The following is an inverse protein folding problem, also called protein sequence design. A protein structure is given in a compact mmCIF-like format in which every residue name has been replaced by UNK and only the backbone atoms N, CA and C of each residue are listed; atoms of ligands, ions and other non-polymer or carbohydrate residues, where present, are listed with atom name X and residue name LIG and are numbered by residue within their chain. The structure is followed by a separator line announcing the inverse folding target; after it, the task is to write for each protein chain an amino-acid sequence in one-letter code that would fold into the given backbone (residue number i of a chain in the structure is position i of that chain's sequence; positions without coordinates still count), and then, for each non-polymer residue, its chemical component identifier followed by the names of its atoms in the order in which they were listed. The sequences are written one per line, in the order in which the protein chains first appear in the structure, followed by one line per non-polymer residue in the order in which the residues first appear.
data_IF_430846579035
#
_entry.id   IF_430846579035
#
_cell.length_a   1.000
_cell.length_b   1.000
_cell.length_c   1.000
_cell.angle_alpha   90.00
_cell.angle_beta   90.00
_cell.angle_gamma   90.00
#
_symmetry.space_group_name_H-M   'P 1'
#
loop_
_entity.id
_entity.type
_entity.pdbx_description
1 polymer ?
#
# COMPACT_ATOMS: atom_id res chain seq x y z
N UNK A 1 16.30 -20.47 -5.84
CA UNK A 1 15.90 -18.59 -5.86
C UNK A 1 17.06 -18.31 -5.15
N UNK A 2 17.66 -17.13 -5.79
CA UNK A 2 18.63 -16.57 -5.56
C UNK A 2 18.34 -15.16 -3.81
N UNK A 3 19.61 -15.51 -3.50
CA UNK A 3 19.27 -14.16 -2.02
C UNK A 3 18.57 -13.02 -2.44
N UNK A 4 18.75 -12.28 -3.38
CA UNK A 4 18.14 -10.88 -4.23
C UNK A 4 16.53 -11.30 -4.51
N UNK A 5 16.35 -12.30 -5.13
CA UNK A 5 14.83 -12.79 -5.25
C UNK A 5 13.87 -13.35 -4.03
N UNK A 6 14.39 -13.10 -3.01
CA UNK A 6 13.89 -14.16 -1.52
C UNK A 6 13.57 -12.69 -1.30
N UNK A 7 14.68 -11.58 -1.27
CA UNK A 7 14.16 -10.15 -0.35
C UNK A 7 13.04 -9.63 -1.13
N UNK A 8 13.33 -9.18 -2.24
CA UNK A 8 12.42 -8.39 -3.04
C UNK A 8 10.95 -8.96 -2.81
N UNK A 9 10.47 -10.48 -2.92
CA UNK A 9 9.50 -11.21 -2.87
C UNK A 9 8.88 -11.24 -0.91
N UNK A 10 9.93 -10.66 -0.22
CA UNK A 10 9.63 -10.83 1.10
C UNK A 10 9.03 -9.09 1.40
N UNK A 11 9.82 -8.07 0.50
CA UNK A 11 9.44 -6.59 0.34
C UNK A 11 8.19 -6.53 0.06
N UNK A 12 7.62 -7.16 -1.56
CA UNK A 12 6.36 -7.33 -1.68
C UNK A 12 5.13 -8.17 -1.05
N UNK A 13 5.65 -8.97 -0.33
CA UNK A 13 4.72 -9.53 0.40
C UNK A 13 4.40 -8.88 2.02
N UNK A 14 5.01 -7.92 2.58
CA UNK A 14 5.07 -7.67 3.99
C UNK A 14 3.72 -6.29 3.87
N UNK A 15 3.65 -5.79 2.42
CA UNK A 15 2.74 -4.51 2.02
C UNK A 15 1.16 -5.29 2.46
N UNK A 16 0.55 -6.36 1.58
CA UNK A 16 -0.34 -6.53 1.89
C UNK A 16 -0.59 -7.02 3.45
N UNK A 17 0.46 -8.17 3.67
CA UNK A 17 -0.11 -8.77 4.82
C UNK A 17 0.19 -7.54 6.07
N UNK A 18 1.33 -6.63 5.98
CA UNK A 18 1.05 -5.38 7.06
C UNK A 18 -0.46 -4.12 7.08
N UNK A 19 -0.98 -3.90 5.69
CA UNK A 19 -1.83 -3.72 5.28
C UNK A 19 -3.30 -4.09 5.97
N UNK A 20 -3.15 -5.38 5.58
CA UNK A 20 -4.21 -6.42 6.68
C UNK A 20 -4.64 -6.56 7.85
N UNK A 21 -2.87 -6.43 8.20
CA UNK A 21 -2.47 -6.47 10.19
C UNK A 21 -2.87 -5.08 11.11
N UNK A 22 -3.20 -4.12 9.80
CA UNK A 22 -3.69 -2.57 10.25
C UNK A 22 -5.31 -2.81 10.27
N UNK A 23 -5.86 -3.02 8.87
CA UNK A 23 -7.11 -3.01 8.13
C UNK A 23 -7.84 -3.70 9.12
N UNK A 24 -7.92 -4.77 9.87
CA UNK A 24 -8.78 -5.56 10.49
C UNK A 24 -8.81 -4.84 12.06
N UNK A 25 -7.63 -4.85 13.07
CA UNK A 25 -8.06 -3.92 13.88
C UNK A 25 -8.62 -2.24 13.88
N UNK A 26 -8.28 -1.73 12.76
CA UNK A 26 -8.82 -0.15 12.82
C UNK A 26 -10.12 -0.22 12.15
N UNK A 27 -10.21 -1.45 11.32
CA UNK A 27 -11.99 -1.66 11.18
C UNK A 27 -13.03 -2.25 12.77
N UNK A 28 -12.03 -3.10 13.70
CA UNK A 28 -12.95 -3.65 14.67
C UNK A 28 -13.16 -2.40 16.03
N UNK A 29 -12.16 -1.57 15.91
CA UNK A 29 -11.61 -0.87 17.06
C UNK A 29 -12.58 0.57 16.65
N UNK A 30 -11.78 1.00 15.37
CA UNK A 30 -12.52 2.42 15.39
C UNK A 30 -13.66 2.57 14.62
N UNK A 31 -14.35 1.37 13.41
CA UNK A 31 -15.24 1.29 13.17
C UNK A 31 -15.29 2.49 11.32
N UNK A 32 -16.02 2.57 10.97
CA UNK A 32 -16.07 3.03 9.30
C UNK A 32 -16.76 4.53 9.54
N UNK A 33 -15.99 5.70 9.34
CA UNK A 33 -17.09 7.00 9.00
C UNK A 33 -16.74 7.56 8.32
N UNK A 34 -16.71 8.44 7.51
CA UNK A 34 -16.34 9.03 6.36
C UNK A 34 -14.87 9.55 6.79
N UNK A 35 -14.70 10.11 7.79
CA UNK A 35 -13.14 10.65 8.09
C UNK A 35 -12.19 9.25 8.41
N UNK A 36 -12.51 8.58 9.33
CA UNK A 36 -12.08 7.34 9.48
C UNK A 36 -11.36 6.77 7.96
N UNK A 37 -12.57 6.79 6.89
CA UNK A 37 -12.40 6.13 5.33
C UNK A 37 -11.55 6.41 5.12
N UNK A 38 -11.55 7.81 4.70
CA UNK A 38 -10.50 8.92 4.50
C UNK A 38 -9.09 8.93 4.64
N UNK A 39 -9.29 8.52 6.22
CA UNK A 39 -7.87 8.78 6.94
C UNK A 39 -7.10 7.28 6.80
N UNK A 40 -7.95 6.13 6.64
CA UNK A 40 -7.24 4.71 6.42
C UNK A 40 -7.06 4.69 4.61
N UNK A 41 -8.09 5.09 4.06
CA UNK A 41 -7.63 4.96 1.80
C UNK A 41 -6.36 5.61 1.42
N UNK A 42 -6.59 7.03 1.90
CA UNK A 42 -5.67 8.51 1.79
C UNK A 42 -4.61 8.61 2.31
N UNK A 43 -4.14 8.17 3.60
CA UNK A 43 -2.99 8.41 4.81
C UNK A 43 -2.72 7.10 5.40
N UNK A 44 -2.93 6.09 5.69
CA UNK A 44 -2.65 4.99 5.94
C UNK A 44 -1.76 3.97 5.26
N UNK A 45 -2.54 4.07 4.32
CA UNK A 45 -1.93 3.20 3.15
C UNK A 45 -0.90 3.90 2.27
N UNK A 46 -0.78 4.36 1.67
CA UNK A 46 0.37 5.06 1.23
C UNK A 46 1.20 4.94 2.23
N UNK A 47 1.55 5.32 3.68
CA UNK A 47 2.21 5.27 4.50
C UNK A 47 2.78 4.00 4.66
N UNK A 48 2.17 3.35 4.86
CA UNK A 48 2.61 1.87 5.56
C UNK A 48 3.04 0.98 4.16
N UNK A 49 2.80 1.48 2.77
CA UNK A 49 2.91 0.49 1.75
C UNK A 49 4.33 1.29 1.20
N UNK A 50 4.48 2.57 1.63
CA UNK A 50 6.03 3.12 1.45
C UNK A 50 7.06 2.38 2.84
N UNK A 51 6.25 2.65 3.86
CA UNK A 51 7.47 2.47 4.76
C UNK A 51 7.71 0.64 4.99
N UNK A 52 6.95 -0.37 5.17
CA UNK A 52 6.92 -1.61 4.92
C UNK A 52 8.12 -2.13 4.58
N UNK A 53 8.40 -1.85 3.36
CA UNK A 53 9.50 -2.77 1.93
C UNK A 53 10.44 -2.06 3.04
N UNK A 54 11.00 -1.26 3.59
CA UNK A 54 12.11 -0.60 4.27
C UNK A 54 12.56 -1.37 5.76
N UNK A 55 11.21 -1.94 6.39
CA UNK A 55 11.39 -2.97 7.07
C UNK A 55 12.48 -4.24 7.04
N UNK A 56 12.55 -4.89 6.14
CA UNK A 56 12.33 -5.81 5.52
C UNK A 56 13.43 -6.48 4.52
N UNK A 57 13.03 -5.75 3.51
CA UNK A 57 13.83 -5.95 2.19
C UNK A 57 15.25 -4.65 2.44
N UNK A 58 16.41 -5.06 1.76
CA UNK A 58 18.12 -4.20 2.28
C UNK A 58 17.73 -3.84 0.58
N UNK A 59 16.74 -3.40 -0.27
CA UNK A 59 16.72 -2.87 -2.19
C UNK A 59 16.51 -1.70 -1.50
N UNK A 60 18.03 -0.61 -1.77
CA UNK A 60 17.06 1.09 -1.68
C UNK A 60 16.44 0.95 -2.77
N UNK A 61 15.86 0.31 -3.33
CA UNK A 61 14.75 0.96 -4.50
C UNK A 61 13.34 0.42 -4.79
N UNK A 62 12.62 0.04 -3.33
CA UNK A 62 11.63 -0.47 -3.04
C UNK A 62 9.63 -0.09 -4.45
N UNK A 63 10.15 0.47 -5.27
CA UNK A 63 9.15 1.05 -5.89
C UNK A 63 8.14 -0.27 -6.58
N UNK A 64 8.80 -0.95 -7.48
CA UNK A 64 8.59 -2.32 -7.88
C UNK A 64 7.39 -3.24 -6.83
N UNK A 65 8.29 -3.37 -5.71
CA UNK A 65 7.83 -4.14 -4.57
C UNK A 65 6.74 -3.26 -3.96
N UNK A 66 6.58 -2.14 -3.93
CA UNK A 66 5.35 -1.46 -3.62
C UNK A 66 4.48 -1.79 -4.37
N UNK A 67 4.47 -0.44 -5.58
CA UNK A 67 3.63 -1.18 -6.65
C UNK A 67 2.99 -2.55 -6.37
N UNK A 68 3.89 -3.72 -6.41
CA UNK A 68 3.33 -5.18 -6.60
C UNK A 68 2.57 -5.56 -5.47
N UNK A 69 2.73 -4.93 -4.11
CA UNK A 69 2.55 -5.39 -2.85
C UNK A 69 1.15 -4.41 -3.35
N UNK A 70 0.78 -2.90 -3.24
CA UNK A 70 -0.47 -2.60 -3.53
C UNK A 70 -1.05 -3.21 -4.59
N UNK A 71 -1.28 -3.65 -5.77
CA UNK A 71 -2.06 -4.57 -6.72
C UNK A 71 -2.44 -5.51 -6.06
N UNK A 72 -2.04 -6.51 -5.05
CA UNK A 72 -2.00 -7.37 -4.44
C UNK A 72 -3.03 -7.18 -3.53
N UNK A 73 -2.99 -6.40 -2.52
CA UNK A 73 -3.70 -5.67 -1.77
C UNK A 73 -5.02 -5.41 -2.31
N UNK A 74 -5.02 -4.41 -3.56
CA UNK A 74 -6.20 -3.91 -3.85
C UNK A 74 -7.20 -5.08 -4.57
N UNK A 75 -6.78 -5.98 -4.94
CA UNK A 75 -7.20 -7.01 -5.42
C UNK A 75 -7.38 -8.07 -4.68
N UNK A 76 -7.00 -8.40 -3.39
CA UNK A 76 -7.70 -8.89 -2.47
C UNK A 76 -9.37 -7.70 -1.57
N UNK A 77 -9.07 -6.98 -1.36
CA UNK A 77 -9.63 -5.46 -1.13
C UNK A 77 -11.27 -5.73 -2.21
N UNK A 78 -10.95 -6.09 -3.23
CA UNK A 78 -12.01 -5.90 -4.55
C UNK A 78 -13.01 -6.97 -4.19
N UNK A 79 -12.11 -8.51 -4.26
CA UNK A 79 -12.57 -9.61 -3.71
C UNK A 79 -13.07 -9.35 -2.31
N UNK A 80 -12.84 -8.95 -1.32
CA UNK A 80 -13.90 -9.04 -0.01
C UNK A 80 -14.91 -8.16 0.07
N UNK A 81 -14.67 -6.66 -0.70
CA UNK A 81 -15.94 -5.83 -0.53
C UNK A 81 -16.90 -5.84 -2.30
N UNK A 82 -16.92 -7.08 -3.42
CA UNK A 82 -17.34 -7.13 -4.04
C UNK A 82 -18.55 -6.70 -4.08
N UNK A 83 -19.41 -7.30 -3.19
CA UNK A 83 -20.93 -7.60 -3.01
C UNK A 83 -21.52 -5.80 -2.98
N UNK A 84 -19.98 -4.84 -2.50
CA UNK A 84 -20.73 -3.57 -2.38
C UNK A 84 -20.04 -2.69 -3.21
N UNK A 85 -20.32 -3.36 -4.64
CA UNK A 85 -19.44 -2.91 -5.95
C UNK A 85 -19.91 -0.98 -6.19
N UNK A 86 -21.36 -0.80 -5.63
CA UNK A 86 -21.98 -0.31 -5.86
C UNK A 86 -22.00 1.17 -5.27
N UNK A 87 -21.27 0.80 -4.08
CA UNK A 87 -21.38 1.33 -2.71
C UNK A 87 -20.33 2.71 -2.98
N UNK A 88 -20.38 3.56 -2.49
CA UNK A 88 -19.43 5.08 -1.89
C UNK A 88 -18.01 4.84 -1.56
N UNK A 89 -18.03 3.48 -0.47
CA UNK A 89 -16.61 3.04 -0.43
C UNK A 89 -15.86 2.64 -1.18
N UNK A 90 -16.61 1.27 -2.38
CA UNK A 90 -16.06 0.75 -2.95
C UNK A 90 -15.25 1.95 -4.01
N UNK A 91 -16.03 2.99 -4.94
CA UNK A 91 -15.86 3.61 -4.99
C UNK A 91 -14.39 4.52 -4.81
N UNK A 92 -14.50 4.69 -3.35
CA UNK A 92 -13.14 5.91 -2.74
C UNK A 92 -12.14 4.71 -2.77
N UNK A 93 -12.41 3.04 -2.79
CA UNK A 93 -10.98 2.40 -2.65
C UNK A 93 -10.45 2.55 -3.72
N UNK A 94 -11.56 2.37 -5.04
CA UNK A 94 -10.76 2.26 -6.50
C UNK A 94 -9.79 3.86 -6.43
N UNK A 95 -10.67 4.77 -6.29
CA UNK A 95 -10.05 6.78 -6.27
C UNK A 95 -8.67 6.37 -5.52
N UNK A 96 -8.70 5.89 -4.17
CA UNK A 96 -7.16 5.67 -3.47
C UNK A 96 -6.53 4.77 -4.27
N UNK A 97 -7.05 3.37 -5.43
CA UNK A 97 -5.58 3.57 -5.38
C UNK A 97 -4.73 3.63 -6.43
N UNK A 98 -5.40 4.72 -7.44
CA UNK A 98 -5.18 5.44 -8.58
C UNK A 98 -4.31 6.30 -7.74
N UNK A 99 -4.65 6.74 -6.96
CA UNK A 99 -4.23 8.27 -5.81
C UNK A 99 -2.78 7.48 -5.56
N UNK A 100 -3.10 6.36 -4.46
CA UNK A 100 -1.75 5.75 -3.99
C UNK A 100 -0.22 5.58 -5.36
N UNK A 101 -0.40 4.63 -6.39
CA UNK A 101 -0.14 4.97 -7.38
C UNK A 101 0.95 5.94 -7.96
N UNK A 102 -0.04 6.91 -7.72
CA UNK A 102 0.75 8.71 -8.36
C UNK A 102 1.43 8.91 -7.13
N UNK A 103 1.12 8.84 -5.50
CA UNK A 103 2.36 9.11 -4.51
C UNK A 103 3.33 8.77 -4.30
N UNK A 104 3.17 7.29 -4.52
CA UNK A 104 4.34 6.19 -4.70
C UNK A 104 5.66 6.72 -6.31
N UNK A 105 4.68 6.68 -6.79
CA UNK A 105 5.28 7.53 -8.32
C UNK A 105 6.15 8.53 -8.04
N UNK A 106 5.47 9.99 -7.60
CA UNK A 106 6.38 10.69 -7.00
C UNK A 106 7.33 10.93 -6.17
N UNK A 107 6.90 10.14 -4.86
CA UNK A 107 8.17 10.11 -3.87
C UNK A 107 8.98 8.93 -4.51
N UNK A 108 8.82 8.29 -5.40
CA UNK A 108 10.31 7.49 -5.44
C UNK A 108 11.28 8.42 -6.46
N UNK A 109 10.39 9.10 -7.44
CA UNK A 109 11.51 10.52 -8.03
C UNK A 109 11.99 11.36 -7.16
N UNK A 110 11.66 11.89 -6.15
CA UNK A 110 11.95 12.40 -5.42
C UNK A 110 13.08 11.72 -4.56
N UNK A 111 12.77 10.89 -3.61
CA UNK A 111 14.56 10.00 -3.37
C UNK A 111 15.46 10.00 -4.20
N UNK A 112 14.80 9.64 -5.53
CA UNK A 112 16.16 9.61 -6.34
C UNK A 112 17.02 10.50 -6.64
N UNK A 113 16.58 11.69 -7.34
CA UNK A 113 16.77 12.94 -7.55
C UNK A 113 17.24 13.46 -6.07
N UNK A 114 16.90 13.34 -4.44
CA UNK A 114 17.87 13.28 -3.51
C UNK A 114 18.92 12.79 -3.20
N UNK A 115 19.05 11.67 -4.07
CA UNK A 115 20.23 10.64 -4.01
C UNK A 115 21.51 11.17 -5.16
N UNK A 116 21.16 11.67 -6.35
CA UNK A 116 22.04 12.29 -7.32
C UNK A 116 22.06 13.72 -7.00
N UNK A 117 21.65 14.38 -5.67
CA UNK A 117 22.37 15.99 -5.39
C UNK A 117 23.11 15.59 -4.56
N UNK A 118 23.30 14.29 -3.57
CA UNK A 118 24.45 14.26 -2.73
C UNK A 118 25.52 13.74 -2.85
#
# INVERSE_FOLDING_TARGET
MTKTSKDKLKGTLIIPLGLIAVLVPFSLLIGWNIFTLLLFWFVLIPSLSMYLPTLVSNNKYHLIETVLGLIIFYSIMVFMIYDHYQTDYFKAMIVSFVINLIVVAIWSQAKNLKVQTA
#
